data_IF_371572122108
#
_entry.id   IF_371572122108
#
_cell.length_a   1.000
_cell.length_b   1.000
_cell.length_c   1.000
_cell.angle_alpha   90.00
_cell.angle_beta   90.00
_cell.angle_gamma   90.00
#
_symmetry.space_group_name_H-M   'P 1'
#
loop_
_entity.id
_entity.type
_entity.pdbx_description
1 polymer ?
#
# COMPACT_ATOMS: atom_id res chain seq x y z
N UNK A 1 16.17 -22.65 -5.97
CA UNK A 1 15.25 -23.12 -5.05
C UNK A 1 14.42 -22.21 -5.24
N UNK A 2 15.01 -20.81 -5.72
CA UNK A 2 14.02 -19.73 -5.98
C UNK A 2 13.49 -19.03 -7.18
N UNK A 3 13.82 -19.35 -8.08
CA UNK A 3 14.01 -19.39 -10.02
C UNK A 3 12.85 -19.54 -10.43
N UNK A 4 11.79 -20.08 -9.75
CA UNK A 4 10.26 -20.28 -10.48
C UNK A 4 9.85 -19.62 -9.85
N UNK A 5 10.10 -18.57 -9.35
CA UNK A 5 9.45 -17.40 -9.02
C UNK A 5 10.30 -15.86 -9.29
N UNK A 6 11.35 -15.81 -10.20
CA UNK A 6 11.86 -14.98 -10.90
C UNK A 6 11.33 -14.97 -11.99
N UNK A 7 11.36 -13.30 -12.43
CA UNK A 7 10.63 -13.31 -14.08
C UNK A 7 12.66 -13.01 -14.28
N UNK A 8 12.63 -13.24 -15.47
CA UNK A 8 14.22 -12.96 -16.32
C UNK A 8 13.89 -11.34 -16.87
N UNK A 9 13.06 -10.84 -16.83
CA UNK A 9 12.82 -9.86 -17.66
C UNK A 9 12.01 -8.79 -16.44
N UNK A 10 12.23 -7.51 -16.67
CA UNK A 10 11.18 -6.68 -16.10
C UNK A 10 10.25 -6.60 -16.65
N UNK A 11 8.95 -6.90 -15.83
CA UNK A 11 7.35 -6.31 -16.36
C UNK A 11 7.34 -5.20 -17.19
N UNK A 12 6.59 -5.42 -18.37
CA UNK A 12 6.07 -3.60 -18.71
C UNK A 12 5.01 -3.36 -17.73
N UNK A 13 4.40 -1.84 -17.98
CA UNK A 13 3.90 -1.30 -16.62
C UNK A 13 2.02 -2.11 -16.49
N UNK A 14 2.02 -2.00 -17.96
CA UNK A 14 0.79 -2.62 -18.24
C UNK A 14 0.31 -3.97 -17.70
N UNK A 15 1.63 -5.18 -17.69
CA UNK A 15 1.83 -6.59 -16.94
C UNK A 15 1.20 -6.35 -15.76
N UNK A 16 2.35 -4.71 -14.70
CA UNK A 16 2.24 -4.95 -13.77
C UNK A 16 1.12 -4.57 -12.95
N UNK A 17 0.48 -3.37 -13.78
CA UNK A 17 -0.85 -2.72 -13.21
C UNK A 17 -1.71 -4.29 -13.11
N UNK A 18 -1.90 -4.64 -14.50
CA UNK A 18 -3.16 -6.07 -14.81
C UNK A 18 -2.63 -7.10 -13.48
N UNK A 19 -1.61 -7.71 -13.07
CA UNK A 19 -1.16 -8.81 -11.78
C UNK A 19 -1.50 -7.60 -10.69
N UNK A 20 -1.17 -7.21 -10.30
CA UNK A 20 -1.38 -6.18 -9.20
C UNK A 20 -3.21 -6.03 -9.25
N UNK A 21 -3.77 -5.43 -9.78
CA UNK A 21 -5.36 -5.45 -9.84
C UNK A 21 -5.89 -7.08 -9.38
N UNK A 22 -5.18 -8.31 -9.96
CA UNK A 22 -5.70 -9.70 -9.88
C UNK A 22 -5.24 -10.27 -8.84
N UNK A 23 -4.51 -9.27 -7.38
CA UNK A 23 -3.59 -10.19 -6.76
C UNK A 23 -5.00 -9.77 -5.83
N UNK A 24 -5.01 -10.59 -4.96
CA UNK A 24 -6.01 -9.95 -3.72
C UNK A 24 -5.00 -9.26 -1.86
N UNK A 25 -3.98 -9.94 -1.98
CA UNK A 25 -3.40 -9.40 -0.86
C UNK A 25 -1.64 -9.03 -2.20
N UNK A 26 -1.38 -8.04 -1.45
CA UNK A 26 0.17 -7.31 -1.41
C UNK A 26 1.23 -6.89 -0.82
N UNK A 27 2.33 -6.73 -0.87
CA UNK A 27 2.82 -6.76 -0.07
C UNK A 27 4.09 -5.29 -0.07
N UNK A 28 4.16 -4.46 0.73
CA UNK A 28 4.78 -3.39 0.80
C UNK A 28 6.16 -3.30 1.82
N UNK A 29 6.91 -3.12 1.46
CA UNK A 29 8.24 -3.20 1.85
C UNK A 29 8.90 -1.50 1.38
N UNK A 30 9.74 -0.77 2.78
CA UNK A 30 9.91 0.92 2.70
C UNK A 30 11.20 0.57 1.61
N UNK A 31 11.17 1.60 0.78
CA UNK A 31 12.82 1.91 -0.44
C UNK A 31 14.00 1.87 0.09
N UNK A 32 14.42 2.13 -0.38
CA UNK A 32 16.03 2.76 -0.44
C UNK A 32 15.85 4.31 0.40
N UNK A 33 16.99 4.03 1.62
CA UNK A 33 16.77 4.94 2.72
C UNK A 33 15.19 5.69 3.38
N UNK A 34 14.48 3.96 3.80
CA UNK A 34 13.72 3.51 4.27
C UNK A 34 12.20 4.74 3.60
N UNK A 35 12.48 5.34 2.68
CA UNK A 35 11.70 6.08 1.78
C UNK A 35 10.04 5.18 1.18
N UNK A 36 8.89 5.69 1.22
CA UNK A 36 7.89 5.12 0.51
C UNK A 36 8.30 5.07 -0.55
N UNK A 37 8.08 3.86 -1.33
CA UNK A 37 7.99 3.25 -2.71
C UNK A 37 6.65 4.07 -3.37
N UNK A 38 7.06 4.00 -4.62
CA UNK A 38 5.85 4.29 -5.45
C UNK A 38 4.41 3.53 -5.22
N UNK A 39 5.27 1.68 -4.85
CA UNK A 39 3.86 0.58 -4.93
C UNK A 39 3.25 1.12 -3.68
N UNK A 40 3.07 1.54 -2.77
CA UNK A 40 2.63 1.42 -1.28
C UNK A 40 1.44 2.59 -2.33
N UNK A 41 1.83 4.11 -3.41
CA UNK A 41 0.41 4.93 -3.35
C UNK A 41 -0.70 4.38 -4.27
N UNK A 42 0.04 3.32 -5.04
CA UNK A 42 -0.66 2.26 -6.32
C UNK A 42 -1.22 1.57 -5.74
N UNK A 43 -1.05 0.89 -4.29
CA UNK A 43 -1.63 0.06 -3.67
C UNK A 43 -2.73 0.69 -2.81
N UNK A 44 -2.59 1.80 -2.60
CA UNK A 44 -3.50 2.40 -2.04
C UNK A 44 -4.82 3.04 -2.98
N UNK A 45 -4.27 3.66 -4.41
CA UNK A 45 -4.80 3.89 -5.41
C UNK A 45 -6.06 2.77 -5.50
N UNK A 46 -5.37 1.88 -6.02
CA UNK A 46 -5.96 0.53 -6.20
C UNK A 46 -6.98 -0.23 -5.44
N UNK A 47 -7.23 0.40 -3.82
CA UNK A 47 -7.79 -0.25 -3.02
C UNK A 47 -7.47 -1.84 -2.57
N UNK A 48 -6.23 -2.07 -2.49
CA UNK A 48 -5.90 -3.71 -2.38
C UNK A 48 -5.61 -3.64 -0.73
N UNK A 49 -5.96 -5.25 -0.27
CA UNK A 49 -5.71 -5.18 0.76
C UNK A 49 -4.07 -5.29 0.87
N UNK A 50 -3.19 -4.59 1.91
CA UNK A 50 -2.01 -4.64 2.07
C UNK A 50 -1.07 -4.93 2.90
N UNK A 51 -0.01 -6.05 2.89
CA UNK A 51 0.64 -6.43 4.28
C UNK A 51 2.04 -5.30 3.60
N UNK A 52 2.60 -4.77 4.94
CA UNK A 52 3.57 -4.03 4.99
C UNK A 52 4.33 -4.33 6.56
N UNK A 53 5.74 -4.27 5.82
CA UNK A 53 6.85 -4.06 6.79
C UNK A 53 6.34 -2.82 8.08
N UNK A 54 6.93 -2.32 8.98
CA UNK A 54 6.50 -1.00 9.41
C UNK A 54 7.07 0.37 8.61
N UNK A 55 6.60 1.38 8.83
CA UNK A 55 7.10 2.52 8.21
C UNK A 55 7.64 3.27 9.04
N UNK A 56 8.91 4.04 8.54
CA UNK A 56 9.51 5.10 9.65
C UNK A 56 9.81 6.28 9.21
N UNK A 57 8.78 6.69 7.92
CA UNK A 57 9.08 8.10 7.23
C UNK A 57 7.61 8.46 7.43
N UNK A 58 6.93 9.63 7.83
CA UNK A 58 5.98 10.44 7.81
C UNK A 58 5.19 10.37 6.86
N UNK A 59 3.25 9.48 7.17
CA UNK A 59 2.60 10.00 6.09
C UNK A 59 1.65 11.09 6.37
N UNK A 60 0.98 12.22 5.55
CA UNK A 60 -0.24 12.99 5.69
C UNK A 60 -0.97 12.42 6.93
N UNK A 61 -1.37 11.67 6.82
CA UNK A 61 -2.01 11.09 7.87
C UNK A 61 -1.53 9.56 8.50
N UNK A 62 -1.85 8.92 9.71
CA UNK A 62 -1.31 7.76 10.34
C UNK A 62 -2.08 6.35 9.34
N UNK A 63 -0.96 6.08 8.85
CA UNK A 63 -1.71 4.47 8.39
C UNK A 63 -1.75 3.15 9.59
N UNK A 64 -3.40 3.30 9.95
CA UNK A 64 -4.00 2.27 10.64
C UNK A 64 -3.78 0.79 10.33
N UNK A 65 -3.03 -0.07 11.47
CA UNK A 65 -2.91 -1.40 11.23
C UNK A 65 -4.46 -1.90 11.23
N UNK A 66 -4.98 -2.65 10.50
CA UNK A 66 -5.92 -3.73 10.76
C UNK A 66 -7.48 -3.02 9.84
N UNK A 67 -7.03 -1.55 9.67
CA UNK A 67 -7.99 -0.76 8.87
C UNK A 67 -7.30 -0.19 7.31
N UNK A 68 -6.43 0.35 7.25
CA UNK A 68 -6.05 0.86 5.99
C UNK A 68 -4.56 -0.20 5.63
N UNK A 69 -4.12 -0.39 6.40
CA UNK A 69 -2.57 -1.85 6.09
C UNK A 69 -3.08 -3.07 7.45
N UNK A 70 -2.06 -3.86 6.83
CA UNK A 70 -2.02 -4.96 7.54
C UNK A 70 -0.47 -5.27 7.98
N UNK A 71 -0.21 -4.35 9.21
CA UNK A 71 1.52 -4.48 9.74
C UNK A 71 1.84 -5.73 10.15
N UNK A 72 3.26 -6.16 9.64
CA UNK A 72 3.94 -7.37 10.07
C UNK A 72 5.75 -6.61 10.68
N UNK A 73 5.83 -8.03 11.50
CA UNK A 73 7.54 -7.38 11.98
C UNK A 73 8.46 -8.35 11.64
N UNK A 74 7.91 -9.63 11.23
CA UNK A 74 8.54 -10.54 10.78
C UNK A 74 8.55 -11.44 9.80
N UNK A 75 9.11 -12.41 8.80
CA UNK A 75 8.57 -13.18 7.96
C UNK A 75 7.33 -14.19 8.48
N UNK A 76 7.49 -14.44 9.67
CA UNK A 76 6.79 -15.75 10.12
C UNK A 76 5.14 -14.73 10.09
N UNK A 77 4.95 -13.77 10.70
CA UNK A 77 3.91 -13.00 10.79
C UNK A 77 3.32 -12.52 9.16
N UNK A 78 4.02 -12.74 7.87
CA UNK A 78 3.68 -12.81 6.74
C UNK A 78 2.65 -13.91 6.46
N UNK A 79 3.28 -14.59 6.98
CA UNK A 79 2.45 -16.16 6.45
C UNK A 79 1.24 -15.95 6.92
N UNK A 80 1.03 -15.72 8.46
CA UNK A 80 -0.15 -15.63 9.30
C UNK A 80 -1.06 -14.20 8.16
N UNK A 81 -0.32 -13.10 8.09
CA UNK A 81 -1.46 -12.35 7.88
C UNK A 81 -1.73 -12.67 6.76
N UNK A 82 -1.04 -13.68 5.31
CA UNK A 82 -1.86 -13.95 4.40
C UNK A 82 -2.85 -14.81 4.40
N UNK A 83 -2.93 -15.79 5.34
CA UNK A 83 -4.47 -16.42 5.67
C UNK A 83 -4.85 -15.90 6.25
N UNK A 84 -4.60 -15.00 7.20
CA UNK A 84 -5.97 -13.86 7.88
C UNK A 84 -7.01 -13.59 6.89
N UNK A 85 -6.10 -13.14 5.42
CA UNK A 85 -7.01 -12.21 5.15
C UNK A 85 -7.56 -12.74 4.63
N UNK A 86 -6.89 -14.08 3.51
CA UNK A 86 -7.67 -14.81 3.07
C UNK A 86 -8.57 -15.92 3.04
N UNK A 87 -9.05 -16.24 4.46
CA UNK A 87 -9.73 -16.36 5.03
C UNK A 87 -10.73 -15.56 5.55
N UNK A 88 -10.92 -14.46 6.06
CA UNK A 88 -11.62 -13.50 6.57
C UNK A 88 -12.00 -12.29 5.47
N UNK A 89 -12.91 -12.53 4.30
CA UNK A 89 -13.69 -11.32 3.20
C UNK A 89 -14.24 -10.85 3.66
N UNK A 90 -14.18 -10.37 5.44
CA UNK A 90 -15.02 -9.24 5.44
C UNK A 90 -13.42 -8.14 6.06
N UNK A 91 -12.80 -8.53 6.80
CA UNK A 91 -11.15 -8.56 7.29
C UNK A 91 -10.66 -7.95 5.83
N UNK A 92 -10.62 -8.76 4.80
CA UNK A 92 -9.97 -8.14 3.27
C UNK A 92 -10.61 -6.81 3.16
N UNK A 93 -12.10 -7.02 2.85
CA UNK A 93 -12.53 -6.27 2.66
C UNK A 93 -12.55 -4.48 2.76
N UNK A 94 -12.51 -4.53 4.57
CA UNK A 94 -12.01 -3.53 5.33
C UNK A 94 -10.82 -3.02 5.13
N UNK A 95 -9.74 -3.49 4.84
CA UNK A 95 -8.55 -3.59 4.37
C UNK A 95 -8.35 -2.51 3.19
N UNK A 96 -9.28 -3.27 2.44
CA UNK A 96 -9.31 -2.89 1.10
C UNK A 96 -10.16 -1.46 0.69
N UNK A 97 -11.33 -1.47 1.24
CA UNK A 97 -11.89 0.28 1.39
C UNK A 97 -10.88 1.50 2.41
N UNK A 98 -10.71 0.71 3.40
CA UNK A 98 -9.44 1.26 3.74
C UNK A 98 -8.65 2.17 3.34
N UNK A 99 -7.43 1.29 2.33
CA UNK A 99 -6.64 1.72 1.88
C UNK A 99 -7.38 2.90 0.69
N UNK A 100 -8.60 2.44 0.22
CA UNK A 100 -9.05 3.30 -1.00
C UNK A 100 -9.10 4.70 -0.22
N UNK A 101 -10.11 4.47 0.71
CA UNK A 101 -10.37 6.07 1.39
C UNK A 101 -9.71 7.14 1.70
N UNK A 102 -8.27 6.19 2.38
CA UNK A 102 -7.17 6.56 2.90
C UNK A 102 -6.42 7.61 1.45
N UNK A 103 -6.73 6.75 0.35
CA UNK A 103 -5.38 7.31 -1.08
C UNK A 103 -6.92 8.52 -0.91
N UNK A 104 -8.09 8.58 -0.98
CA UNK A 104 -8.64 9.59 -1.69
C UNK A 104 -9.08 10.72 -0.78
N UNK A 105 -8.74 10.58 0.63
CA UNK A 105 -8.54 11.39 1.38
C UNK A 105 -7.20 12.41 1.27
N UNK A 106 -6.04 11.90 1.12
CA UNK A 106 -4.89 11.98 1.67
C UNK A 106 -3.78 12.14 0.51
N UNK A 107 -4.03 11.06 -0.50
CA UNK A 107 -2.73 10.88 -1.06
C UNK A 107 -3.51 11.27 -2.56
N UNK A 108 -4.02 11.68 -2.85
CA UNK A 108 -4.60 11.72 -4.38
C UNK A 108 -4.60 13.36 -5.08
N UNK A 109 -3.61 13.13 -6.13
CA UNK A 109 -3.21 14.24 -6.60
C UNK A 109 -3.50 15.46 -6.37
N UNK A 110 -4.74 15.59 -6.79
CA UNK A 110 -5.74 16.78 -6.38
C UNK A 110 -5.69 17.34 -4.63
N UNK A 111 -5.89 16.13 -4.13
CA UNK A 111 -5.80 16.34 -2.30
C UNK A 111 -4.29 17.05 -2.11
N UNK A 112 -3.07 16.69 -2.42
CA UNK A 112 -1.97 17.12 -2.31
C UNK A 112 -2.24 18.25 -2.72
N UNK A 113 -2.13 18.89 -3.65
CA UNK A 113 -2.18 20.08 -4.60
C UNK A 113 -3.21 21.04 -3.83
N UNK A 114 -4.05 20.68 -3.38
CA UNK A 114 -5.38 21.65 -2.58
C UNK A 114 -4.26 21.84 -1.49
N UNK A 115 -3.99 21.27 -0.03
CA UNK A 115 -3.03 21.23 0.39
C UNK A 115 -2.03 22.44 0.71
N UNK A 116 -0.98 21.79 -0.49
CA UNK A 116 -0.04 22.64 -0.84
C UNK A 116 -0.18 24.25 -1.29
N UNK A 117 -1.65 24.36 -1.86
CA UNK A 117 -1.63 26.15 -2.26
C UNK A 117 -2.10 26.41 -0.90
N UNK A 118 -3.43 25.75 -0.19
CA UNK A 118 -3.55 25.99 1.36
C UNK A 118 -2.22 26.48 2.30
N UNK A 119 -1.55 25.59 2.65
CA UNK A 119 -0.25 25.96 3.39
C UNK A 119 0.06 27.14 2.73
N UNK A 120 0.70 27.42 1.26
CA UNK A 120 1.05 28.41 0.96
C UNK A 120 0.49 29.54 1.17
N UNK A 121 -1.24 29.88 0.87
CA UNK A 121 -1.75 31.31 0.67
C UNK A 121 -2.09 31.72 2.56
N UNK A 122 -1.46 30.53 3.62
CA UNK A 122 -1.56 30.77 5.09
C UNK A 122 -0.35 31.57 5.30
N UNK A 123 1.35 31.36 4.53
CA UNK A 123 2.18 32.04 4.59
C UNK A 123 2.44 33.62 3.98
N UNK A 124 1.07 33.62 3.03
CA UNK A 124 1.07 34.91 2.36
C UNK A 124 0.34 35.78 3.32
#
# INVERSE_FOLDING_TARGET
EYKDFIYESRLSMDDYIKKTKESVVVFNTPSVCECHGWKLAEYLCMGKAIISTPLTREMPATLEHGKHVHFVNSVDEIYDAVVKINSDEHYCKKLQEGAKQYYEKWIAPEIVIQRLLEKVGEQL
#
